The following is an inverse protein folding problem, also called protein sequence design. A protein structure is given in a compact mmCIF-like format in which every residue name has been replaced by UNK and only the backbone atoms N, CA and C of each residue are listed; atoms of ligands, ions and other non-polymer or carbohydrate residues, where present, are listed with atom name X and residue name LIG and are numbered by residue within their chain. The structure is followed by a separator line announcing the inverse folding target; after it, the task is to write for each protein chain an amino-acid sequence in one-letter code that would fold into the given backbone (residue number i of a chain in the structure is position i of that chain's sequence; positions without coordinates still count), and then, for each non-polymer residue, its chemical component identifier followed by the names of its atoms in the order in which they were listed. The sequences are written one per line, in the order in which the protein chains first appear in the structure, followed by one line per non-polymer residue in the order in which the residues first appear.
data_IF_166590572486
#
_entry.id   IF_166590572486
#
_cell.length_a   1.000
_cell.length_b   1.000
_cell.length_c   1.000
_cell.angle_alpha   90.00
_cell.angle_beta   90.00
_cell.angle_gamma   90.00
#
_symmetry.space_group_name_H-M   'P 1'
#
loop_
_entity.id
_entity.type
_entity.pdbx_description
1 polymer ?
#
# COMPACT_ATOMS: atom_id res chain seq x y z
N UNK A 1 -3.16 -23.07 -3.36
CA UNK A 1 -3.92 -23.37 -4.27
C UNK A 1 -1.91 -22.44 -5.76
N UNK A 2 -2.06 -23.38 -6.52
CA UNK A 2 -0.83 -22.54 -7.26
C UNK A 2 -1.06 -20.92 -8.21
N UNK A 3 0.43 -20.22 -8.48
CA UNK A 3 -0.11 -19.20 -9.10
C UNK A 3 -0.47 -19.48 -11.04
N UNK A 4 -0.65 -20.53 -10.91
CA UNK A 4 -1.41 -20.87 -12.37
C UNK A 4 -2.59 -20.76 -12.36
N UNK A 5 -3.23 -21.30 -10.98
CA UNK A 5 -4.92 -21.38 -10.71
C UNK A 5 -5.35 -19.88 -10.63
N UNK A 6 -4.41 -18.73 -10.46
CA UNK A 6 -4.81 -17.23 -10.60
C UNK A 6 -5.35 -16.88 -11.48
N UNK A 7 -6.68 -17.34 -12.19
CA UNK A 7 -7.54 -16.71 -13.09
C UNK A 7 -7.25 -14.93 -13.19
N UNK A 8 -7.04 -14.56 -14.31
CA UNK A 8 -6.91 -13.23 -14.95
C UNK A 8 -8.65 -12.63 -15.27
N UNK A 9 -8.60 -11.39 -15.06
CA UNK A 9 -9.99 -10.77 -15.05
C UNK A 9 -9.97 -9.56 -16.42
N UNK A 10 -10.39 -10.05 -17.08
CA UNK A 10 -10.37 -8.75 -18.22
C UNK A 10 -10.43 -7.54 -18.08
N UNK A 11 -9.74 -6.70 -18.52
CA UNK A 11 -10.38 -5.21 -17.52
C UNK A 11 -11.21 -4.67 -17.68
N UNK A 12 -12.46 -4.94 -19.00
CA UNK A 12 -13.58 -4.31 -19.13
C UNK A 12 -14.10 -4.95 -17.83
N UNK A 13 -14.14 -6.36 -17.21
CA UNK A 13 -15.29 -6.49 -16.28
C UNK A 13 -15.08 -5.84 -15.02
N UNK A 14 -13.59 -4.57 -14.83
CA UNK A 14 -13.13 -4.62 -13.38
C UNK A 14 -13.55 -5.35 -12.15
N UNK A 15 -12.82 -6.42 -11.42
CA UNK A 15 -13.50 -6.81 -10.69
C UNK A 15 -13.39 -5.72 -9.57
N UNK A 16 -13.03 -4.80 -9.39
CA UNK A 16 -12.73 -3.95 -8.28
C UNK A 16 -13.84 -3.33 -7.85
N UNK A 17 -14.02 -3.48 -6.32
CA UNK A 17 -15.03 -2.71 -5.72
C UNK A 17 -14.80 -1.07 -5.52
N UNK A 18 -15.83 -0.51 -6.14
CA UNK A 18 -16.14 1.08 -5.75
C UNK A 18 -16.58 1.29 -4.46
N UNK A 19 -15.67 2.30 -3.79
CA UNK A 19 -16.17 2.79 -2.45
C UNK A 19 -15.79 4.62 -2.70
N UNK A 20 -16.97 5.25 -2.46
CA UNK A 20 -17.56 6.71 -2.53
C UNK A 20 -17.44 7.54 -0.96
N UNK A 21 -16.83 8.75 -0.92
CA UNK A 21 -17.54 9.50 -0.03
C UNK A 21 -18.00 10.10 -0.71
N UNK A 22 -18.75 11.17 -0.22
CA UNK A 22 -18.81 12.91 -0.54
C UNK A 22 -17.73 12.94 -1.56
N UNK A 23 -16.43 13.25 -1.32
CA UNK A 23 -15.52 14.09 -2.06
C UNK A 23 -14.38 13.13 -2.83
N UNK A 24 -14.31 11.75 -2.52
CA UNK A 24 -13.24 10.76 -2.65
C UNK A 24 -14.13 8.99 -3.56
N UNK A 25 -13.43 9.23 -4.53
CA UNK A 25 -13.22 7.71 -5.02
C UNK A 25 -12.09 6.74 -5.10
N UNK A 26 -12.44 5.77 -4.25
CA UNK A 26 -11.64 4.44 -4.54
C UNK A 26 -11.86 3.48 -5.53
N UNK A 27 -11.30 2.31 -5.88
CA UNK A 27 -11.23 1.11 -6.32
C UNK A 27 -10.18 0.12 -5.07
N UNK A 28 -10.72 -0.81 -4.66
CA UNK A 28 -10.31 -2.18 -4.25
C UNK A 28 -10.43 -3.12 -4.85
N UNK A 29 -9.29 -3.66 -5.28
CA UNK A 29 -9.00 -5.15 -6.25
C UNK A 29 -8.15 -6.31 -5.03
N UNK A 30 -8.95 -7.43 -5.47
CA UNK A 30 -8.02 -8.66 -4.44
C UNK A 30 -6.75 -8.36 -5.60
N UNK A 31 -5.61 -9.99 -5.29
CA UNK A 31 -4.88 -10.41 -5.82
C UNK A 31 -4.80 -10.81 -7.03
N UNK A 32 -6.18 -10.86 -7.90
CA UNK A 32 -6.25 -11.91 -8.92
C UNK A 32 -6.21 -10.42 -10.27
N UNK A 33 -4.90 -10.36 -11.12
CA UNK A 33 -4.28 -9.84 -11.64
C UNK A 33 -5.05 -9.36 -13.19
N UNK A 34 -5.24 -7.93 -13.64
CA UNK A 34 -5.89 -8.11 -14.53
C UNK A 34 -5.17 -8.08 -16.54
N UNK A 35 -6.09 -8.65 -17.58
CA UNK A 35 -5.32 -9.15 -18.03
C UNK A 35 -5.50 -8.17 -19.43
N UNK A 36 -5.24 -7.20 -20.35
CA UNK A 36 -5.82 -6.96 -21.25
C UNK A 36 -6.54 -7.95 -22.08
N UNK A 37 -7.15 -7.53 -22.93
CA UNK A 37 -8.26 -8.32 -23.91
C UNK A 37 -6.85 -8.78 -24.87
N UNK A 38 -6.46 -9.57 -25.56
CA UNK A 38 -5.72 -9.82 -26.82
C UNK A 38 -6.16 -9.21 -28.04
N UNK A 39 -5.65 -8.11 -28.25
CA UNK A 39 -6.15 -7.12 -29.37
C UNK A 39 -4.75 -8.05 -30.26
N UNK A 40 -5.15 -8.69 -31.27
CA UNK A 40 -3.87 -8.75 -32.25
C UNK A 40 -3.08 -8.26 -33.14
N UNK A 41 -3.18 -6.64 -32.98
CA UNK A 41 -2.65 -5.91 -33.20
C UNK A 41 -1.59 -5.64 -31.94
N UNK A 42 -1.73 -5.46 -30.69
CA UNK A 42 -0.87 -5.14 -29.81
C UNK A 42 0.74 -6.46 -29.72
N UNK A 43 0.80 -7.36 -30.32
CA UNK A 43 1.45 -8.35 -30.42
C UNK A 43 2.71 -7.59 -31.21
N UNK A 44 2.46 -7.35 -32.00
CA UNK A 44 3.41 -7.07 -33.12
C UNK A 44 4.38 -5.71 -32.86
N UNK A 45 3.58 -5.00 -32.12
CA UNK A 45 3.91 -3.40 -31.79
C UNK A 45 5.17 -4.08 -29.90
N UNK A 46 4.54 -4.83 -29.25
CA UNK A 46 5.23 -4.83 -28.15
C UNK A 46 6.28 -5.67 -28.16
N UNK A 47 6.91 -7.04 -29.12
CA UNK A 47 7.81 -7.95 -29.66
C UNK A 47 8.90 -6.66 -29.56
N UNK A 48 9.06 -5.73 -30.26
CA UNK A 48 9.86 -4.49 -31.20
C UNK A 48 10.86 -3.71 -30.06
N UNK A 49 10.49 -4.12 -29.11
CA UNK A 49 11.28 -2.94 -27.70
C UNK A 49 11.87 -4.10 -27.05
N UNK A 50 11.83 -4.99 -27.07
CA UNK A 50 12.63 -5.68 -26.55
C UNK A 50 12.46 -5.99 -24.84
N UNK A 51 10.89 -5.20 -24.84
CA UNK A 51 10.30 -5.76 -23.45
C UNK A 51 9.58 -6.83 -22.85
N UNK A 52 10.70 -8.15 -22.87
CA UNK A 52 10.09 -9.13 -21.68
C UNK A 52 8.80 -8.45 -21.29
N UNK A 53 7.27 -8.38 -21.26
CA UNK A 53 6.33 -8.80 -20.52
C UNK A 53 5.85 -7.51 -19.52
N UNK A 54 6.53 -6.49 -19.73
CA UNK A 54 5.65 -5.44 -19.66
C UNK A 54 4.66 -4.69 -20.51
N UNK A 55 3.79 -5.02 -19.86
CA UNK A 55 2.16 -4.83 -20.45
C UNK A 55 1.86 -3.06 -19.57
N UNK A 56 1.51 -1.99 -20.47
CA UNK A 56 1.17 -1.06 -19.86
C UNK A 56 0.17 -0.70 -19.32
N UNK A 57 -0.91 -1.58 -18.95
CA UNK A 57 -2.11 -1.28 -18.63
C UNK A 57 -2.95 -2.90 -17.33
N UNK A 58 -2.12 -3.51 -17.23
CA UNK A 58 -2.12 -4.80 -16.52
C UNK A 58 -2.00 -4.12 -15.04
N UNK A 59 -3.14 -4.62 -14.01
CA UNK A 59 -2.74 -4.20 -12.60
C UNK A 59 -1.59 -5.66 -12.69
N UNK A 60 -0.80 -5.39 -12.15
CA UNK A 60 0.04 -6.52 -11.99
C UNK A 60 -0.43 -7.67 -10.87
N UNK A 61 -0.03 -8.92 -11.47
CA UNK A 61 -0.29 -9.85 -10.40
C UNK A 61 0.09 -10.31 -9.49
N UNK A 62 -0.51 -10.64 -8.26
CA UNK A 62 -0.20 -10.22 -6.96
C UNK A 62 -0.39 -8.97 -6.00
N UNK A 63 -0.85 -7.87 -6.60
CA UNK A 63 -1.29 -7.03 -5.47
C UNK A 63 -2.57 -6.50 -5.39
N UNK A 64 -2.68 -6.17 -4.03
CA UNK A 64 -4.05 -6.20 -3.53
C UNK A 64 -4.36 -4.62 -2.76
N UNK A 65 -5.30 -4.41 -2.53
CA UNK A 65 -5.94 -3.30 -1.87
C UNK A 65 -6.41 -1.95 -3.10
N UNK A 66 -5.77 -0.84 -2.22
CA UNK A 66 -6.23 0.42 -3.65
C UNK A 66 -5.50 0.18 -4.77
N UNK A 67 -6.01 0.39 -5.80
CA UNK A 67 -5.34 0.26 -6.82
C UNK A 67 -6.01 1.91 -7.68
N UNK A 68 -7.17 2.08 -6.84
CA UNK A 68 -7.42 3.77 -7.44
C UNK A 68 -7.68 4.60 -5.99
N UNK A 69 -7.41 5.68 -6.22
CA UNK A 69 -7.68 6.79 -5.32
C UNK A 69 -7.59 8.38 -5.70
N UNK A 70 -8.87 8.66 -6.09
CA UNK A 70 -8.97 10.31 -6.48
C UNK A 70 -9.70 11.00 -5.79
N UNK A 71 -9.57 12.20 -5.48
CA UNK A 71 -10.72 13.36 -5.44
C UNK A 71 -11.61 13.87 -6.37
N UNK A 72 -13.04 13.90 -6.59
CA UNK A 72 -13.75 13.81 -7.73
C UNK A 72 -13.83 15.20 -8.00
N UNK A 73 -12.76 16.04 -7.55
CA UNK A 73 -12.71 17.46 -8.07
C UNK A 73 -11.02 17.67 -9.09
N UNK A 74 -10.33 16.41 -8.60
CA UNK A 74 -9.16 16.69 -9.41
C UNK A 74 -8.75 15.61 -10.27
N UNK A 75 -9.65 14.66 -10.18
CA UNK A 75 -9.54 13.24 -10.74
C UNK A 75 -8.14 12.98 -11.11
N UNK A 76 -6.95 13.04 -10.26
CA UNK A 76 -5.83 12.54 -10.64
C UNK A 76 -5.63 11.59 -9.88
N UNK A 77 -5.16 9.62 -10.28
CA UNK A 77 -5.32 9.00 -9.99
C UNK A 77 -3.92 8.93 -8.73
N UNK A 78 -3.93 8.81 -7.63
CA UNK A 78 -2.81 8.75 -6.98
C UNK A 78 -2.17 7.53 -6.45
N UNK A 79 -2.53 6.27 -7.02
CA UNK A 79 -1.89 5.00 -6.97
C UNK A 79 -0.96 4.80 -8.50
N UNK A 80 0.06 4.26 -8.41
CA UNK A 80 0.43 3.69 -9.34
C UNK A 80 -0.51 2.93 -11.00
N UNK A 81 -0.55 3.00 -11.63
CA UNK A 81 -1.84 2.16 -12.05
C UNK A 81 -1.52 0.44 -12.25
N UNK A 82 -0.20 0.20 -11.97
CA UNK A 82 0.21 -1.11 -12.72
C UNK A 82 0.29 -1.72 -10.64
N UNK A 83 0.02 -1.11 -9.21
CA UNK A 83 0.32 -1.80 -8.16
C UNK A 83 -1.06 -1.44 -7.34
N UNK A 84 -0.82 -1.33 -6.45
CA UNK A 84 -1.64 -0.87 -5.41
C UNK A 84 -1.29 -0.39 -3.96
N UNK A 85 -1.54 0.04 -3.17
CA UNK A 85 -1.63 0.92 -2.27
C UNK A 85 -1.87 0.10 -0.95
N UNK A 86 -1.94 -0.33 0.50
CA UNK A 86 -2.19 -1.06 1.20
C UNK A 86 -1.83 -2.42 1.36
N UNK A 87 -1.28 -2.77 0.09
CA UNK A 87 -0.36 -4.19 -0.27
C UNK A 87 0.08 -4.81 0.72
N UNK A 88 0.03 -5.99 1.48
CA UNK A 88 0.71 -6.35 2.45
C UNK A 88 1.96 -7.35 1.36
N UNK A 89 2.92 -6.71 1.62
CA UNK A 89 4.38 -6.87 1.04
C UNK A 89 5.29 -8.31 1.20
N UNK A 90 5.50 -7.73 2.86
CA UNK A 90 5.71 -8.45 3.96
C UNK A 90 5.09 -9.03 5.06
N UNK A 91 5.26 -10.24 5.44
CA UNK A 91 4.99 -10.61 6.96
C UNK A 91 6.07 -11.64 7.03
N UNK A 92 6.59 -11.20 8.41
CA UNK A 92 7.88 -12.26 8.99
C UNK A 92 7.60 -12.84 10.33
N UNK A 93 7.44 -13.96 10.52
CA UNK A 93 7.47 -14.27 11.76
C UNK A 93 9.17 -15.27 12.12
N UNK A 94 9.43 -14.06 13.53
CA UNK A 94 10.67 -14.25 13.71
C UNK A 94 10.30 -15.58 14.69
N UNK A 95 12.20 -16.49 13.98
CA UNK A 95 11.68 -17.71 14.62
C UNK A 95 11.21 -18.56 13.66
N UNK A 96 10.21 -18.46 12.78
CA UNK A 96 9.29 -19.39 12.15
C UNK A 96 9.77 -19.65 10.58
N UNK A 97 10.70 -20.58 9.97
CA UNK A 97 11.21 -20.54 8.88
C UNK A 97 10.24 -20.56 7.73
N UNK A 98 10.79 -19.45 6.86
CA UNK A 98 9.71 -18.66 5.65
C UNK A 98 9.29 -20.24 5.04
N UNK A 99 8.41 -20.40 4.45
CA UNK A 99 8.13 -21.70 3.77
C UNK A 99 8.51 -20.91 2.20
N UNK A 100 9.29 -21.57 1.25
CA UNK A 100 9.59 -20.98 -0.51
C UNK A 100 8.05 -21.25 -0.51
N UNK A 101 6.98 -22.14 -0.36
CA UNK A 101 5.48 -22.25 -0.69
C UNK A 101 4.97 -20.61 -0.26
N UNK A 102 5.28 -20.21 0.97
CA UNK A 102 4.72 -19.39 1.69
C UNK A 102 5.56 -17.92 0.75
N UNK A 103 6.27 -18.08 0.46
CA UNK A 103 7.50 -16.33 -0.12
C UNK A 103 7.02 -17.09 -1.93
N UNK A 104 6.30 -17.62 -2.41
CA UNK A 104 6.11 -18.60 -3.96
C UNK A 104 5.87 -16.74 -4.52
N UNK A 105 5.07 -16.02 -4.39
CA UNK A 105 5.73 -14.71 -5.25
C UNK A 105 6.86 -13.74 -4.24
N UNK A 106 7.45 -13.35 -6.20
CA UNK A 106 8.50 -12.27 -6.55
C UNK A 106 8.83 -11.12 -5.35
N UNK A 107 7.58 -11.04 -4.27
CA UNK A 107 7.85 -10.16 -3.44
C UNK A 107 7.44 -9.96 -2.02
N UNK A 108 6.80 -11.26 -1.67
CA UNK A 108 6.03 -11.50 -0.54
C UNK A 108 5.02 -11.94 -0.35
N UNK A 109 4.41 -12.13 0.73
CA UNK A 109 3.42 -13.38 1.42
C UNK A 109 2.43 -13.00 0.38
N UNK A 110 1.09 -11.94 0.41
CA UNK A 110 0.01 -11.71 0.03
C UNK A 110 -0.08 -11.63 -1.37
N UNK A 111 1.17 -11.77 -2.23
CA UNK A 111 1.57 -11.66 -3.51
C UNK A 111 1.05 -13.24 -4.32
N UNK A 112 1.32 -14.13 -3.36
CA UNK A 112 1.59 -15.73 -4.07
C UNK A 112 0.06 -16.50 -3.89
N UNK A 113 -0.65 -15.24 -2.86
CA UNK A 113 -1.85 -16.64 -2.02
C UNK A 113 -2.82 -15.89 -2.14
N UNK A 114 -4.33 -16.28 -2.48
CA UNK A 114 -4.89 -15.78 -3.60
C UNK A 114 -5.53 -15.40 -2.36
N UNK A 115 -5.91 -13.89 -2.11
CA UNK A 115 -6.89 -13.09 -1.81
C UNK A 115 -8.31 -13.12 -2.06
N UNK A 116 -9.13 -13.54 -1.43
CA UNK A 116 -10.55 -13.46 -1.19
C UNK A 116 -11.07 -11.95 -0.99
N UNK A 117 -11.59 -11.34 -2.10
CA UNK A 117 -12.46 -10.10 -1.65
C UNK A 117 -13.93 -10.15 -1.80
N UNK A 118 -14.79 -9.34 -0.54
CA UNK A 118 -16.27 -9.52 -0.23
C UNK A 118 -16.69 -8.44 -0.12
N UNK A 119 -17.65 -7.91 -0.37
CA UNK A 119 -18.53 -6.65 0.09
C UNK A 119 -19.07 -6.40 1.36
N UNK A 120 -18.83 -5.18 1.92
CA UNK A 120 -19.20 -5.46 3.16
C UNK A 120 -19.88 -3.86 3.58
N UNK A 121 -21.37 -4.01 3.59
CA UNK A 121 -21.80 -2.79 3.33
C UNK A 121 -21.52 -1.94 2.36
N UNK A 122 -21.41 -0.59 2.48
CA UNK A 122 -20.66 0.35 1.33
C UNK A 122 -18.97 0.38 1.90
N UNK A 123 -18.36 -0.49 1.96
CA UNK A 123 -17.23 -1.06 2.09
C UNK A 123 -16.96 -2.66 1.85
N UNK A 124 -15.85 -2.89 1.79
CA UNK A 124 -15.01 -4.56 1.36
C UNK A 124 -14.12 -4.72 2.41
N UNK A 125 -14.15 -5.99 2.64
CA UNK A 125 -13.09 -6.65 3.05
C UNK A 125 -12.00 -7.39 1.97
N UNK A 126 -10.63 -7.46 2.12
CA UNK A 126 -9.74 -8.94 1.35
C UNK A 126 -9.51 -9.43 2.89
N UNK A 127 -9.34 -11.05 2.12
CA UNK A 127 -8.75 -12.14 3.16
C UNK A 127 -7.99 -13.10 2.48
N UNK A 128 -7.15 -13.34 3.47
CA UNK A 128 -6.19 -14.18 3.13
C UNK A 128 -6.34 -15.29 4.17
N UNK A 129 -6.80 -16.93 3.59
CA UNK A 129 -6.78 -17.74 4.53
C UNK A 129 -5.85 -18.06 5.00
N UNK A 130 -5.32 -18.80 6.43
CA UNK A 130 -4.57 -19.04 7.09
C UNK A 130 -3.05 -20.06 5.91
N UNK A 131 -2.39 -19.64 6.05
CA UNK A 131 -1.23 -20.18 4.88
C UNK A 131 -0.93 -21.42 5.50
N UNK A 132 -0.09 -22.14 4.55
CA UNK A 132 -0.16 -23.75 5.28
C UNK A 132 1.17 -23.92 6.24
N UNK A 133 2.12 -23.74 5.95
CA UNK A 133 3.08 -23.69 7.32
C UNK A 133 2.84 -22.51 8.26
N UNK A 134 2.93 -21.37 7.54
CA UNK A 134 3.13 -20.26 9.09
C UNK A 134 1.26 -20.36 9.43
N UNK A 135 0.81 -20.78 9.18
CA UNK A 135 -0.77 -20.78 10.14
C UNK A 135 -1.02 -19.15 10.00
N UNK A 136 -0.36 -17.87 9.32
CA UNK A 136 -1.14 -16.66 9.02
C UNK A 136 -2.15 -16.50 8.69
N UNK A 137 -3.02 -15.79 9.13
CA UNK A 137 -4.64 -15.47 8.52
C UNK A 137 -4.30 -13.98 8.50
N UNK A 138 -5.11 -13.34 7.53
CA UNK A 138 -4.62 -11.78 7.09
C UNK A 138 -5.64 -11.19 6.83
N UNK A 139 -6.60 -10.44 6.81
CA UNK A 139 -7.63 -9.17 6.27
C UNK A 139 -7.06 -8.29 6.36
N UNK A 140 -7.67 -7.15 5.87
CA UNK A 140 -7.87 -6.00 5.85
C UNK A 140 -9.47 -5.45 5.06
N UNK A 141 -9.91 -4.42 6.01
CA UNK A 141 -11.47 -3.88 5.49
C UNK A 141 -10.94 -3.02 5.58
N UNK A 142 -11.93 -2.19 4.67
CA UNK A 142 -12.09 -0.53 4.17
C UNK A 142 -13.47 -0.31 4.15
N UNK A 143 -13.86 0.89 4.92
CA UNK A 143 -14.96 1.76 4.88
C UNK A 143 -15.08 3.16 4.94
N UNK A 144 -15.72 3.20 4.18
CA UNK A 144 -15.88 4.51 3.50
C UNK A 144 -16.13 5.96 4.87
N UNK A 145 -14.89 6.65 5.04
CA UNK A 145 -14.65 7.64 6.16
C UNK A 145 -15.18 9.41 5.22
N UNK A 146 -16.25 9.51 5.13
CA UNK A 146 -17.04 11.30 5.08
C UNK A 146 -15.86 12.38 5.89
N UNK A 147 -15.57 13.45 5.04
CA UNK A 147 -15.82 13.78 3.91
C UNK A 147 -15.02 13.45 2.29
N UNK A 148 -13.76 12.49 2.72
CA UNK A 148 -12.41 12.66 1.97
C UNK A 148 -11.67 11.42 2.49
N UNK A 149 -12.08 10.24 3.03
CA UNK A 149 -11.27 9.41 3.46
C UNK A 149 -11.45 7.96 3.17
N UNK A 150 -11.23 6.90 3.93
CA UNK A 150 -11.36 5.13 4.26
C UNK A 150 -10.76 5.28 5.65
N UNK A 151 -11.46 4.54 6.48
CA UNK A 151 -11.13 3.68 7.09
C UNK A 151 -10.79 2.30 6.47
N UNK A 152 -10.06 2.11 7.06
CA UNK A 152 -9.16 0.48 7.53
C UNK A 152 -8.70 -0.51 8.23
N UNK A 153 -8.81 -1.40 8.64
CA UNK A 153 -8.93 -2.37 9.71
C UNK A 153 -7.74 -3.60 9.37
N UNK A 154 -6.27 -3.76 9.72
CA UNK A 154 -6.00 -4.26 9.30
C UNK A 154 -5.50 -5.79 10.42
N UNK A 155 -5.91 -7.01 10.14
CA UNK A 155 -6.10 -8.31 11.25
C UNK A 155 -5.11 -9.12 10.84
N UNK A 156 -4.72 -9.83 11.56
CA UNK A 156 -3.91 -11.12 11.67
C UNK A 156 -4.57 -11.83 12.54
N UNK A 157 -4.49 -12.98 12.10
CA UNK A 157 -4.85 -14.27 13.30
C UNK A 157 -3.53 -15.46 13.26
N UNK A 158 -2.92 -15.80 14.19
CA UNK A 158 -1.79 -16.82 13.80
C UNK A 158 -2.25 -18.19 14.94
N UNK A 159 -1.62 -19.27 14.09
CA UNK A 159 -1.53 -20.38 15.09
C UNK A 159 -0.89 -21.29 15.38
N UNK A 160 0.30 -20.86 14.85
CA UNK A 160 1.81 -20.83 15.70
C UNK A 160 3.21 -19.91 16.07
N UNK A 161 3.60 -20.45 17.07
CA UNK A 161 5.05 -20.00 17.47
C UNK A 161 5.84 -20.13 17.22
N UNK A 162 7.26 -19.80 17.35
CA UNK A 162 8.48 -20.38 17.32
C UNK A 162 8.95 -21.04 18.37
N UNK A 163 9.38 -22.57 18.64
CA UNK A 163 9.60 -23.09 19.57
C UNK A 163 10.40 -22.45 20.98
N UNK A 164 11.64 -21.72 19.81
CA UNK A 164 12.65 -21.14 21.01
C UNK A 164 12.91 -19.98 20.72
N UNK A 165 13.54 -18.88 21.21
CA UNK A 165 13.78 -17.52 20.86
C UNK A 165 12.40 -16.22 20.49
N UNK A 166 12.78 -15.02 20.26
CA UNK A 166 11.91 -14.08 19.95
C UNK A 166 10.91 -14.06 19.17
N UNK A 167 9.49 -13.99 20.01
CA UNK A 167 8.07 -14.35 19.33
C UNK A 167 7.81 -12.67 18.74
N UNK A 168 8.36 -12.45 16.94
CA UNK A 168 7.93 -11.20 16.66
C UNK A 168 6.87 -11.42 15.26
N UNK A 169 5.56 -10.38 15.28
CA UNK A 169 5.35 -10.12 13.96
C UNK A 169 5.67 -9.24 13.52
N UNK A 170 6.53 -9.08 12.38
CA UNK A 170 6.74 -7.73 11.18
C UNK A 170 5.83 -7.90 9.78
N UNK A 171 5.07 -6.93 9.73
CA UNK A 171 4.52 -6.68 8.67
C UNK A 171 5.11 -5.11 8.08
N UNK A 172 4.98 -5.37 6.61
CA UNK A 172 5.09 -4.36 5.54
C UNK A 172 4.40 -4.47 4.63
N UNK A 173 3.43 -3.18 4.16
CA UNK A 173 2.88 -2.66 3.60
C UNK A 173 3.22 -1.33 2.48
N UNK A 174 3.78 -1.61 1.33
CA UNK A 174 3.90 -0.31 0.12
C UNK A 174 2.47 0.61 0.13
N UNK A 175 2.94 1.37 -0.17
CA UNK A 175 1.67 2.39 -1.09
C UNK A 175 2.51 3.15 -2.03
N UNK A 176 2.06 2.50 -3.33
CA UNK A 176 2.97 3.00 -4.44
C UNK A 176 1.99 4.61 -4.91
N UNK A 177 2.77 5.52 -4.75
CA UNK A 177 2.12 6.71 -5.18
C UNK A 177 2.56 7.35 -6.28
N UNK A 178 1.49 7.85 -7.22
CA UNK A 178 1.49 7.94 -8.66
C UNK A 178 2.26 10.21 -8.31
N UNK A 179 2.94 10.20 -7.47
CA UNK A 179 3.49 11.40 -7.07
C UNK A 179 4.55 12.01 -7.52
N UNK A 180 4.31 12.33 -8.52
CA UNK A 180 5.96 12.73 -9.30
C UNK A 180 6.40 13.91 -9.05
N UNK A 181 5.84 14.80 -8.19
CA UNK A 181 5.74 16.72 -8.38
C UNK A 181 6.46 16.20 -6.42
N UNK A 182 5.92 15.60 -5.52
CA UNK A 182 6.79 15.38 -4.67
C UNK A 182 6.83 14.35 -3.80
N UNK A 183 8.02 13.77 -3.94
CA UNK A 183 8.53 12.04 -3.47
C UNK A 183 8.20 12.19 -1.76
N UNK A 184 8.76 13.47 -1.16
CA UNK A 184 8.57 13.48 0.44
C UNK A 184 7.64 13.05 1.13
N UNK A 185 7.75 12.81 2.38
CA UNK A 185 6.34 11.83 3.51
C UNK A 185 7.05 12.54 4.63
N UNK A 186 6.33 13.73 4.93
CA UNK A 186 6.35 14.67 6.27
C UNK A 186 5.49 13.65 7.08
N UNK A 187 6.00 13.70 8.34
CA UNK A 187 5.69 13.38 9.38
C UNK A 187 6.02 13.68 10.76
N UNK A 188 5.41 13.95 12.26
CA UNK A 188 5.94 14.35 13.30
C UNK A 188 7.03 13.83 13.90
N UNK A 189 8.15 14.33 14.04
CA UNK A 189 9.38 13.55 14.96
C UNK A 189 9.63 14.64 16.25
N UNK A 190 9.85 13.80 16.80
CA UNK A 190 9.87 14.24 18.89
C UNK A 190 9.20 13.27 19.73
N UNK A 191 9.21 13.94 21.05
CA UNK A 191 7.86 13.28 21.55
C UNK A 191 6.25 13.83 21.79
N UNK A 192 5.35 12.88 22.20
CA UNK A 192 4.26 13.93 21.93
C UNK A 192 4.05 15.23 22.56
N UNK A 193 4.53 15.45 23.54
CA UNK A 193 5.20 17.07 24.17
C UNK A 193 6.25 17.63 23.26
N UNK A 194 6.86 17.31 22.27
CA UNK A 194 7.48 18.11 21.86
C UNK A 194 7.82 17.77 20.67
N UNK A 195 7.23 17.92 19.54
CA UNK A 195 7.60 17.22 18.35
C UNK A 195 7.39 18.59 17.46
N UNK A 196 7.83 18.29 15.92
CA UNK A 196 8.35 19.11 14.61
C UNK A 196 8.10 18.18 13.54
N UNK A 197 7.57 18.74 12.11
CA UNK A 197 7.38 18.20 11.27
C UNK A 197 8.85 18.08 10.49
N UNK A 198 9.08 16.61 10.06
CA UNK A 198 10.30 16.34 9.59
C UNK A 198 9.99 15.82 8.08
N UNK A 199 10.54 15.35 7.39
CA UNK A 199 10.30 14.59 5.66
C UNK A 199 11.35 13.70 5.97
N UNK A 200 10.56 12.15 5.46
CA UNK A 200 11.90 11.49 4.64
C UNK A 200 11.78 11.23 2.88
N UNK A 201 12.84 11.12 2.70
CA UNK A 201 13.05 11.19 1.04
C UNK A 201 13.92 12.33 1.16
N UNK A 202 14.23 12.78 0.07
CA UNK A 202 14.93 14.45 -0.98
C UNK A 202 14.06 14.95 -1.74
N UNK A 203 13.71 15.95 -1.93
CA UNK A 203 13.44 16.57 -3.39
C UNK A 203 14.24 16.62 -4.64
N UNK A 204 13.75 15.63 -5.34
CA UNK A 204 14.71 15.92 -6.60
C UNK A 204 15.04 17.57 -6.94
N UNK A 205 16.07 17.74 -7.22
CA UNK A 205 16.50 19.15 -7.97
C UNK A 205 15.71 18.97 -9.26
N UNK A 206 15.12 18.17 -9.61
CA UNK A 206 14.28 18.59 -11.36
C UNK A 206 13.19 17.02 -11.22
N UNK A 207 12.10 17.33 -11.37
CA UNK A 207 10.61 16.25 -11.88
C UNK A 207 11.28 16.36 -13.46
N UNK A 208 12.54 15.20 -13.84
CA UNK A 208 12.61 14.94 -15.00
C UNK A 208 11.86 14.63 -15.79
N UNK A 209 11.03 14.82 -16.89
CA UNK A 209 10.22 14.00 -18.08
C UNK A 209 10.57 13.64 -18.98
N UNK A 210 12.17 13.07 -19.40
CA UNK A 210 12.68 12.53 -20.50
C UNK A 210 13.84 11.27 -19.45
N UNK A 211 13.87 9.99 -20.20
CA UNK A 211 13.89 9.38 -20.06
C UNK A 211 15.44 9.11 -20.20
N UNK A 212 16.36 10.34 -20.40
CA UNK A 212 17.62 10.15 -20.86
C UNK A 212 18.88 9.91 -19.87
N UNK A 213 19.91 9.23 -19.65
CA UNK A 213 20.65 9.26 -18.04
C UNK A 213 20.14 9.41 -16.55
N UNK A 214 18.87 8.44 -16.64
CA UNK A 214 18.61 8.01 -15.38
C UNK A 214 19.45 6.80 -14.74
N UNK A 215 19.61 7.60 -13.67
CA UNK A 215 20.49 5.82 -12.70
C UNK A 215 19.42 5.61 -11.49
N UNK A 216 19.09 4.43 -11.55
CA UNK A 216 18.06 4.14 -10.60
C UNK A 216 18.90 4.01 -9.38
N UNK A 217 18.16 4.89 -8.18
CA UNK A 217 18.57 5.11 -6.80
C UNK A 217 17.67 4.38 -6.15
N UNK A 218 17.75 3.79 -5.26
CA UNK A 218 17.33 2.94 -4.22
C UNK A 218 16.86 3.45 -2.82
N UNK A 219 16.74 4.31 -2.74
CA UNK A 219 17.04 5.09 -1.48
C UNK A 219 16.25 5.03 -0.55
N UNK A 220 16.37 3.86 0.67
CA UNK A 220 15.69 3.50 1.76
C UNK A 220 15.80 4.60 2.90
N UNK A 221 14.15 4.83 3.40
CA UNK A 221 14.66 6.29 4.63
C UNK A 221 13.75 5.73 6.10
N UNK A 222 13.80 5.64 7.15
CA UNK A 222 13.12 5.25 7.70
C UNK A 222 12.62 6.47 8.80
N UNK A 223 11.62 6.47 9.48
CA UNK A 223 11.22 7.18 10.54
C UNK A 223 12.30 7.67 11.79
N UNK A 224 12.81 8.36 11.94
CA UNK A 224 13.33 8.67 13.37
C UNK A 224 12.50 9.11 14.37
N UNK A 225 12.56 8.37 15.67
CA UNK A 225 11.48 8.88 16.66
C UNK A 225 10.20 9.99 16.12
N UNK A 226 9.48 8.78 15.99
CA UNK A 226 8.19 9.37 15.08
C UNK A 226 7.10 9.40 16.50
N UNK A 227 7.05 10.83 16.31
CA UNK A 227 5.78 11.12 17.81
C UNK A 227 4.53 10.66 17.66
N UNK A 228 3.79 10.96 16.60
CA UNK A 228 2.58 9.92 15.70
C UNK A 228 2.49 9.38 14.83
N UNK A 229 1.97 8.34 14.99
CA UNK A 229 1.93 6.94 13.94
C UNK A 229 0.97 7.67 12.74
N UNK A 230 1.01 8.94 12.27
CA UNK A 230 0.42 10.21 11.66
C UNK A 230 1.41 10.51 10.63
N UNK A 231 1.60 10.62 8.90
CA UNK A 231 1.89 11.48 7.97
C UNK A 231 1.38 11.54 6.77
N UNK A 232 1.77 12.37 6.01
CA UNK A 232 1.33 13.04 5.04
C UNK A 232 2.46 12.99 3.70
N UNK A 233 1.61 12.87 2.63
CA UNK A 233 2.58 12.93 1.37
C UNK A 233 1.59 14.30 0.47
N UNK A 234 2.24 15.12 -0.44
CA UNK A 234 1.92 16.51 -0.86
C UNK A 234 2.24 15.72 -2.89
N UNK A 235 0.89 15.76 -3.23
CA UNK A 235 0.53 15.55 -4.35
C UNK A 235 -0.46 17.05 -5.21
N UNK A 236 0.76 17.74 -5.81
CA UNK A 236 -0.17 19.08 -6.30
C UNK A 236 -0.54 20.22 -5.15
N UNK A 237 -2.02 20.39 -5.38
CA UNK A 237 -2.92 21.33 -4.21
C UNK A 237 -2.91 20.31 -2.89
N UNK A 238 -3.04 19.02 -2.92
CA UNK A 238 -3.82 18.14 -2.70
C UNK A 238 -2.60 17.14 -1.56
N UNK A 239 -3.31 16.83 -0.36
CA UNK A 239 -2.49 16.11 0.56
C UNK A 239 -3.05 14.70 0.36
N UNK A 240 -2.05 13.52 0.68
CA UNK A 240 -2.75 12.16 1.16
C UNK A 240 -2.09 12.07 2.38
N UNK A 241 -3.26 11.84 3.25
CA UNK A 241 -2.94 11.33 4.94
C UNK A 241 -2.93 10.17 5.11
N UNK A 242 -1.87 9.33 5.51
CA UNK A 242 -1.94 7.80 6.43
C UNK A 242 -1.98 8.29 8.15
N UNK A 243 -2.39 7.65 8.83
CA UNK A 243 -2.81 7.79 10.49
C UNK A 243 -3.45 6.50 10.77
N UNK A 244 -2.86 5.78 11.90
CA UNK A 244 -2.98 4.78 12.78
C UNK A 244 -3.08 4.99 14.21
N UNK A 245 -4.41 3.77 14.63
CA UNK A 245 -3.92 4.31 16.36
C UNK A 245 -3.43 3.39 16.72
N UNK A 246 -2.40 2.78 16.35
CA UNK A 246 -1.41 1.98 17.09
C UNK A 246 0.12 2.48 17.12
N UNK A 247 0.71 3.15 17.74
CA UNK A 247 2.28 3.85 17.44
C UNK A 247 3.03 2.87 17.39
N UNK A 248 2.88 1.70 17.41
CA UNK A 248 4.06 0.50 16.96
C UNK A 248 4.11 0.58 15.54
N UNK A 249 3.03 1.33 13.95
CA UNK A 249 3.32 1.47 13.25
C UNK A 249 3.92 2.71 12.77
N UNK A 250 5.20 2.25 12.08
CA UNK A 250 6.23 3.12 11.86
C UNK A 250 6.42 3.37 10.47
N UNK A 251 6.54 4.40 9.90
CA UNK A 251 6.95 4.77 8.39
C UNK A 251 8.04 4.62 8.17
N UNK A 252 8.24 4.42 6.59
CA UNK A 252 10.13 4.40 5.96
C UNK A 252 9.27 4.72 4.07
N UNK A 253 10.02 5.36 3.38
CA UNK A 253 9.76 5.51 2.37
C UNK A 253 10.98 4.74 1.45
N UNK A 254 10.55 4.43 0.39
CA UNK A 254 11.62 3.78 -0.94
C UNK A 254 11.25 4.94 -1.83
N UNK A 255 12.52 5.28 -2.48
CA UNK A 255 12.32 6.00 -3.85
C UNK A 255 11.73 5.38 -5.21
N UNK A 256 12.00 4.24 -4.86
CA UNK A 256 12.01 3.52 -6.20
C UNK A 256 10.42 2.99 -6.23
N UNK A 257 9.38 3.36 -5.29
CA UNK A 257 7.96 2.28 -5.83
C UNK A 257 7.18 1.64 -6.95
N UNK A 258 7.26 2.76 -7.90
CA UNK A 258 6.30 2.98 -8.76
C UNK A 258 7.18 3.02 -10.27
N UNK A 259 8.15 2.87 -10.56
CA UNK A 259 9.29 2.80 -11.38
C UNK A 259 8.77 1.59 -12.75
N UNK A 260 8.73 2.55 -13.70
CA UNK A 260 8.74 1.33 -15.32
C UNK A 260 9.52 2.05 -15.77
N UNK A 261 10.41 1.63 -17.15
CA UNK A 261 11.22 1.90 -18.39
C UNK A 261 10.43 2.92 -19.18
N UNK A 262 9.38 3.23 -19.23
CA UNK A 262 8.37 3.89 -20.11
C UNK A 262 8.33 5.38 -18.99
N UNK A 263 8.78 5.97 -17.72
CA UNK A 263 8.46 6.81 -16.73
C UNK A 263 9.53 6.97 -16.35
N UNK A 264 10.16 8.42 -16.53
CA UNK A 264 11.42 8.77 -16.18
C UNK A 264 11.31 9.49 -14.40
N UNK A 265 10.15 9.49 -14.24
CA UNK A 265 9.97 9.48 -12.67
C UNK A 265 10.18 8.76 -11.73
N UNK A 266 11.06 8.95 -10.58
CA UNK A 266 10.72 8.06 -9.59
C UNK A 266 9.60 8.44 -8.82
N UNK A 267 8.60 7.15 -8.90
CA UNK A 267 7.15 7.29 -7.91
C UNK A 267 7.68 6.85 -6.87
N UNK A 268 7.43 7.68 -5.28
CA UNK A 268 7.67 7.09 -4.17
C UNK A 268 7.03 5.62 -3.52
N UNK A 269 7.31 5.18 -2.86
CA UNK A 269 6.36 4.66 -2.21
C UNK A 269 6.12 4.82 -0.69
N UNK A 270 5.46 5.35 -0.11
CA UNK A 270 4.89 5.85 1.14
C UNK A 270 4.71 4.53 2.37
N UNK A 271 5.37 4.19 2.37
CA UNK A 271 4.97 2.82 3.32
C UNK A 271 5.12 2.89 4.86
N UNK A 272 4.66 1.51 5.32
CA UNK A 272 4.37 1.48 6.68
C UNK A 272 4.91 0.40 7.02
N UNK A 273 5.56 0.27 8.57
CA UNK A 273 5.66 -1.72 9.10
C UNK A 273 5.29 -1.64 10.52
N UNK A 274 4.39 -2.68 10.62
CA UNK A 274 3.80 -3.02 12.20
C UNK A 274 4.86 -4.02 12.52
N UNK A 275 5.06 -3.91 13.95
CA UNK A 275 5.90 -4.87 14.36
C UNK A 275 4.85 -5.30 15.87
N UNK A 276 4.71 -6.61 16.00
CA UNK A 276 4.33 -6.52 17.61
C UNK A 276 5.25 -8.22 18.09
N UNK A 277 5.66 -7.45 19.52
CA UNK A 277 6.12 -8.57 20.18
C UNK A 277 5.43 -9.81 21.20
N UNK A 278 5.50 -10.76 21.35
CA UNK A 278 4.57 -11.60 21.68
C UNK A 278 3.21 -12.25 21.49
N UNK A 279 2.96 -11.57 20.32
CA UNK A 279 1.57 -11.94 19.20
C UNK A 279 0.54 -13.15 20.50
N UNK A 280 -0.30 -13.23 20.49
CA UNK A 280 -1.31 -14.05 21.24
C UNK A 280 -1.58 -15.26 20.05
N UNK A 281 -1.94 -16.59 20.65
CA UNK A 281 -2.09 -17.99 19.38
C UNK A 281 -3.93 -17.83 19.17
N UNK A 282 -4.23 -17.69 18.25
CA UNK A 282 -5.59 -18.13 17.70
C UNK A 282 -6.80 -16.77 18.27
N UNK A 283 -5.52 -15.62 18.63
CA UNK A 283 -6.80 -14.45 18.61
C UNK A 283 -6.25 -13.42 17.46
N UNK A 284 -7.29 -12.72 17.05
CA UNK A 284 -6.93 -11.31 16.30
C UNK A 284 -6.34 -10.63 16.73
N UNK A 285 -5.27 -9.96 16.49
CA UNK A 285 -4.39 -8.66 16.57
C UNK A 285 -4.52 -8.02 15.22
N UNK A 286 -4.05 -6.85 15.52
CA UNK A 286 -3.85 -5.86 14.09
C UNK A 286 -3.87 -3.93 14.60
N UNK A 287 -4.24 -3.02 13.78
CA UNK A 287 -4.34 -2.29 13.81
C UNK A 287 -5.70 -1.55 13.08
N UNK A 288 -5.85 -0.45 13.47
CA UNK A 288 -6.68 0.65 12.39
C UNK A 288 -6.34 1.75 12.01
N UNK A 289 -6.24 2.62 10.92
CA UNK A 289 -5.95 3.08 10.04
C UNK A 289 -6.92 4.20 9.57
N UNK A 290 -6.41 5.32 8.95
CA UNK A 290 -7.31 6.09 7.77
C UNK A 290 -6.25 6.33 7.40
N UNK A 291 -6.92 6.43 5.86
CA UNK A 291 -6.41 7.42 4.37
C UNK A 291 -7.34 8.38 3.97
N UNK A 292 -6.88 9.65 4.28
CA UNK A 292 -7.78 10.60 3.15
C UNK A 292 -6.67 11.07 2.25
N UNK A 293 -7.57 11.73 1.16
CA UNK A 293 -7.06 12.83 0.40
C UNK A 293 -7.76 13.72 0.08
N UNK A 294 -7.22 15.09 0.30
CA UNK A 294 -7.79 16.31 0.28
C UNK A 294 -7.30 17.42 -0.37
N UNK A 295 -7.59 18.82 -0.16
CA UNK A 295 -6.85 19.74 -0.87
C UNK A 295 -6.21 20.13 0.85
N UNK A 296 -4.88 20.33 0.59
CA UNK A 296 -3.61 20.86 1.43
C UNK A 296 -3.63 22.57 1.95
N UNK A 297 -4.50 22.34 3.31
CA UNK A 297 -4.71 23.68 4.06
C UNK A 297 -3.57 23.81 5.03
N UNK A 298 -2.40 23.37 4.87
CA UNK A 298 -1.48 23.65 6.26
C UNK A 298 -1.53 22.22 6.95
N UNK A 299 -0.36 22.12 7.54
CA UNK A 299 0.16 21.05 8.91
C UNK A 299 -0.67 21.45 9.72
N UNK A 300 -1.28 22.14 10.37
CA UNK A 300 -2.05 22.07 11.36
C UNK A 300 -3.99 21.55 11.04
N UNK A 301 -3.93 21.38 9.51
CA UNK A 301 -5.08 21.09 9.05
C UNK A 301 -4.83 19.29 9.49
N UNK A 302 -3.68 18.94 8.79
CA UNK A 302 -3.54 17.47 9.16
C UNK A 302 -3.12 16.91 10.35
N UNK A 303 -2.86 17.54 11.45
CA UNK A 303 -2.86 17.06 12.70
C UNK A 303 -4.22 17.54 13.23
N UNK A 304 -5.05 18.29 13.45
CA UNK A 304 -6.50 18.73 13.44
C UNK A 304 -7.20 17.17 13.00
N UNK A 305 -7.06 17.17 11.72
CA UNK A 305 -7.41 15.64 11.34
C UNK A 305 -6.94 14.18 11.98
N UNK A 306 -5.88 14.10 12.17
CA UNK A 306 -5.28 12.64 13.16
C UNK A 306 -6.47 12.95 15.27
N UNK A 307 -5.99 14.51 15.42
CA UNK A 307 -6.57 14.59 16.30
C UNK A 307 -8.14 14.52 16.38
N UNK A 308 -8.85 14.78 15.24
CA UNK A 308 -10.49 14.36 15.52
C UNK A 308 -10.99 13.28 15.14
N UNK A 309 -9.65 12.32 14.50
CA UNK A 309 -10.10 10.74 14.14
C UNK A 309 -9.79 9.75 15.51
N UNK A 310 -8.42 10.00 16.45
CA UNK A 310 -8.28 9.32 17.16
C UNK A 310 -9.22 9.56 18.57
N UNK A 311 -9.32 10.67 18.47
CA UNK A 311 -10.72 11.02 19.62
C UNK A 311 -12.28 10.83 19.32
N UNK A 312 -13.10 9.96 18.22
CA UNK A 312 -13.78 9.63 17.91
C UNK A 312 -13.69 8.01 18.11
N UNK A 313 -12.74 7.25 18.37
CA UNK A 313 -12.95 5.85 18.64
C UNK A 313 -12.61 5.42 19.58
#
# INVERSE_FOLDING_TARGET
MQYDQLNYIPEEQDPSITIETRDLIMKIIDNTGLSLTENTDTKAAFSKYGTNGLVPFSHHLGYHGIRTLYDKTERRNIVVPFASSLNLQGAVLEGIESDPVDERAWAGMARGWPIRMEARGDGTILILDPLPKSQISYSIEFQPAEPDGIDFSIRFSLAKKPAEGPVQLKGSWPCYMNAYDDVRFHYPQGSAEDWQWASLGEQPDRVVGESVGFTFLDDYYTVENQAFPMGYGRIGDYAMTLMFDDPSVQFFVITSGGHTPTSSVQNPAWDFSWTVDDYPLNEEIGFNGRMTYSPFKGEDKIMQGYNDWINKK
#
